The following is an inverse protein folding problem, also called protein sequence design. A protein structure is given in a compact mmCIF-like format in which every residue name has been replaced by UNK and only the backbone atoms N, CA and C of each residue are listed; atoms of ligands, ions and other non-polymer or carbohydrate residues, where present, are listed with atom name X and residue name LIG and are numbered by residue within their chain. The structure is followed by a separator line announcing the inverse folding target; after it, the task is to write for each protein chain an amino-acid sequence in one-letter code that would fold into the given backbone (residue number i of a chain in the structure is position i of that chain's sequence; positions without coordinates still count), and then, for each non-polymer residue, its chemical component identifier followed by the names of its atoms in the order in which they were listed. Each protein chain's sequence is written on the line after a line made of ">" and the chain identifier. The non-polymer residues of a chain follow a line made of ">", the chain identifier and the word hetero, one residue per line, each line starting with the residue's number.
data_IF_844750570996
#
_entry.id   IF_844750570996
#
_cell.length_a   1.000
_cell.length_b   1.000
_cell.length_c   1.000
_cell.angle_alpha   90.00
_cell.angle_beta   90.00
_cell.angle_gamma   90.00
#
_symmetry.space_group_name_H-M   'P 1'
#
loop_
_entity.id
_entity.type
_entity.pdbx_description
1 polymer ?
#
# COMPACT_ATOMS: atom_id res chain seq x y z
N UNK A 1 8.81 -29.02 -1.58
CA UNK A 1 9.39 -27.80 -2.11
C UNK A 1 9.10 -27.25 -2.11
N UNK A 2 9.54 -25.80 -1.63
CA UNK A 2 8.99 -24.56 -1.17
C UNK A 2 8.75 -24.18 -2.76
N UNK A 3 7.69 -22.69 -2.64
CA UNK A 3 7.58 -22.16 -4.15
C UNK A 3 8.12 -21.45 -4.69
N UNK A 4 9.67 -20.91 -3.73
CA UNK A 4 10.31 -20.34 -4.21
C UNK A 4 11.36 -21.62 -5.53
N UNK A 5 11.28 -23.06 -5.05
CA UNK A 5 12.02 -23.24 -6.06
C UNK A 5 11.22 -24.35 -6.94
N UNK A 6 10.09 -24.04 -6.44
CA UNK A 6 9.21 -24.88 -8.18
C UNK A 6 9.21 -23.38 -8.97
N UNK A 7 9.37 -22.18 -8.37
CA UNK A 7 8.92 -21.82 -9.37
C UNK A 7 10.60 -21.13 -9.98
N UNK A 8 11.59 -21.32 -9.79
CA UNK A 8 12.69 -21.51 -9.95
C UNK A 8 13.38 -22.76 -10.99
N UNK A 9 12.61 -24.00 -10.43
CA UNK A 9 12.81 -24.85 -11.92
C UNK A 9 11.69 -25.20 -12.94
N UNK A 10 10.73 -24.19 -12.79
CA UNK A 10 9.67 -24.54 -13.84
C UNK A 10 9.32 -23.40 -14.70
N UNK A 11 9.62 -21.68 -14.39
CA UNK A 11 10.02 -20.76 -14.83
C UNK A 11 10.91 -20.36 -15.92
N UNK A 12 11.03 -20.81 -17.20
CA UNK A 12 12.33 -20.50 -18.16
C UNK A 12 12.15 -18.98 -18.39
N UNK A 13 13.47 -18.65 -18.33
CA UNK A 13 14.07 -17.01 -18.18
C UNK A 13 13.56 -16.36 -17.19
N UNK A 14 12.94 -16.72 -15.72
CA UNK A 14 12.78 -16.09 -14.61
C UNK A 14 14.05 -15.61 -14.24
N UNK A 15 13.98 -14.55 -13.94
CA UNK A 15 14.95 -13.85 -12.65
C UNK A 15 14.42 -14.85 -11.73
N UNK A 16 15.68 -15.05 -10.81
CA UNK A 16 15.35 -15.95 -9.57
C UNK A 16 14.76 -14.87 -8.42
N UNK A 17 13.68 -15.28 -7.70
CA UNK A 17 12.96 -14.51 -6.55
C UNK A 17 14.17 -14.76 -5.39
N UNK A 18 14.00 -13.41 -5.37
CA UNK A 18 15.03 -13.17 -3.84
C UNK A 18 14.16 -13.87 -2.42
N UNK A 19 14.99 -14.60 -1.69
CA UNK A 19 14.23 -15.32 -0.70
C UNK A 19 13.17 -13.94 0.47
N UNK A 20 13.95 -13.09 0.38
CA UNK A 20 13.05 -11.97 1.06
C UNK A 20 12.07 -11.51 0.21
N UNK A 21 11.61 -11.14 -0.90
CA UNK A 21 10.95 -11.01 -2.18
C UNK A 21 9.49 -11.97 -1.22
N UNK A 22 9.86 -13.33 -1.09
CA UNK A 22 9.19 -14.00 -0.80
C UNK A 22 8.08 -13.77 0.57
N UNK A 23 9.24 -14.07 1.43
CA UNK A 23 8.45 -13.23 2.74
C UNK A 23 8.05 -11.77 2.37
N UNK A 24 8.36 -11.02 2.12
CA UNK A 24 7.56 -9.86 2.09
C UNK A 24 6.13 -9.68 1.53
N UNK A 25 5.75 -10.37 0.41
CA UNK A 25 5.20 -10.67 -0.24
C UNK A 25 3.89 -11.76 0.61
N UNK A 26 4.39 -12.36 1.07
CA UNK A 26 4.09 -12.81 2.07
C UNK A 26 3.05 -12.31 3.51
N UNK A 27 4.20 -11.67 3.97
CA UNK A 27 3.85 -10.57 5.27
C UNK A 27 2.62 -9.86 4.69
N UNK A 28 2.69 -9.11 3.59
CA UNK A 28 1.90 -7.76 3.42
C UNK A 28 0.29 -8.76 2.48
N UNK A 29 0.46 -9.63 2.55
CA UNK A 29 -0.39 -10.09 2.08
C UNK A 29 -1.32 -10.38 3.26
N UNK A 30 -0.57 -10.90 4.09
CA UNK A 30 -1.60 -11.81 5.54
C UNK A 30 -2.22 -10.22 6.06
N UNK A 31 -1.05 -9.14 6.22
CA UNK A 31 -1.40 -7.87 6.93
C UNK A 31 -2.19 -6.95 5.96
N UNK A 32 -2.41 -6.93 4.84
CA UNK A 32 -3.56 -6.35 4.57
C UNK A 32 -4.86 -7.48 4.68
N UNK A 33 -4.44 -9.09 4.76
CA UNK A 33 -6.07 -9.54 5.19
C UNK A 33 -6.50 -9.39 6.07
N UNK A 34 -5.73 -9.42 7.09
CA UNK A 34 -6.16 -8.94 8.41
C UNK A 34 -6.74 -7.50 8.96
N UNK A 35 -5.92 -6.41 7.81
CA UNK A 35 -6.71 -5.39 8.00
C UNK A 35 -7.96 -4.82 7.19
N UNK A 36 -7.76 -5.48 5.87
CA UNK A 36 -9.65 -5.72 5.06
C UNK A 36 -10.43 -6.65 6.26
N UNK A 37 -10.54 -7.27 6.80
CA UNK A 37 -11.80 -8.38 7.60
C UNK A 37 -12.03 -7.30 8.66
N UNK A 38 -10.96 -6.67 9.22
CA UNK A 38 -11.12 -5.78 10.25
C UNK A 38 -11.76 -4.43 9.98
N UNK A 39 -11.53 -3.76 8.82
CA UNK A 39 -12.32 -2.65 8.15
C UNK A 39 -12.88 -2.65 7.48
N UNK A 40 -13.25 -3.99 6.50
CA UNK A 40 -14.06 -3.50 5.68
C UNK A 40 -15.36 -4.46 5.76
N UNK A 41 -15.19 -5.54 6.33
CA UNK A 41 -15.82 -6.94 6.95
C UNK A 41 -16.25 -7.39 5.54
N UNK A 42 -17.46 -6.86 4.37
CA UNK A 42 -17.48 -7.40 3.25
C UNK A 42 -18.73 -5.97 2.67
N UNK A 43 -17.93 -4.98 3.00
CA UNK A 43 -17.98 -3.58 2.28
C UNK A 43 -17.00 -3.82 1.66
N UNK A 44 -16.84 -2.89 0.53
CA UNK A 44 -15.62 -2.55 -0.37
C UNK A 44 -14.78 -1.21 0.44
N UNK A 45 -13.20 -1.83 0.37
CA UNK A 45 -12.64 -1.11 1.40
C UNK A 45 -11.83 0.28 0.76
N UNK A 46 -12.32 0.20 -0.42
CA UNK A 46 -12.01 1.40 -0.85
C UNK A 46 -13.21 2.68 -0.75
N UNK A 47 -14.33 2.13 -0.23
CA UNK A 47 -15.30 2.97 0.54
C UNK A 47 -15.49 3.13 1.48
N UNK A 48 -14.51 2.60 2.30
CA UNK A 48 -14.53 2.64 4.11
C UNK A 48 -13.04 3.55 4.20
N UNK A 49 -12.12 3.38 2.97
CA UNK A 49 -11.03 4.32 3.52
C UNK A 49 -11.07 5.99 3.99
N UNK A 50 -12.21 6.71 3.62
CA UNK A 50 -12.05 8.36 3.89
C UNK A 50 -12.88 8.36 5.31
N UNK A 51 -13.22 7.16 5.49
CA UNK A 51 -13.99 6.72 6.96
C UNK A 51 -12.84 6.94 8.06
N UNK A 52 -12.32 5.85 7.28
CA UNK A 52 -11.30 5.19 8.19
C UNK A 52 -10.41 6.38 8.75
N UNK A 53 -9.24 7.46 7.45
CA UNK A 53 -8.50 8.45 7.54
C UNK A 53 -9.52 9.09 8.68
N UNK A 54 -10.95 9.54 8.19
CA UNK A 54 -11.04 10.34 9.31
C UNK A 54 -11.47 9.94 11.46
N UNK A 55 -11.36 8.90 11.33
CA UNK A 55 -11.32 8.38 12.35
C UNK A 55 -10.24 7.96 13.03
N UNK A 56 -8.94 7.61 11.84
CA UNK A 56 -7.68 7.57 12.63
C UNK A 56 -6.77 8.77 12.91
N UNK A 57 -7.29 10.11 12.29
CA UNK A 57 -6.47 10.88 12.34
C UNK A 57 -6.72 11.98 13.62
N UNK A 58 -7.68 11.48 14.15
CA UNK A 58 -8.29 12.53 15.89
C UNK A 58 -7.31 11.83 16.86
N UNK A 59 -6.69 10.35 16.81
CA UNK A 59 -6.03 9.86 17.66
C UNK A 59 -4.70 9.73 17.46
N UNK A 60 -4.42 9.49 16.00
CA UNK A 60 -2.64 9.45 15.63
C UNK A 60 -1.74 10.61 15.92
N UNK A 61 -0.89 10.42 16.15
CA UNK A 61 0.47 11.65 16.01
C UNK A 61 0.73 12.11 14.65
N UNK A 62 0.40 13.47 14.63
CA UNK A 62 0.39 13.63 12.89
C UNK A 62 1.74 14.00 12.18
N UNK A 63 2.64 13.09 13.08
CA UNK A 63 3.76 13.04 11.84
C UNK A 63 4.14 11.34 11.90
N UNK A 64 3.52 10.66 12.58
CA UNK A 64 3.04 9.28 12.48
C UNK A 64 3.48 8.27 11.14
N UNK A 65 3.22 8.87 10.35
CA UNK A 65 3.48 8.14 8.90
C UNK A 65 4.18 9.31 7.81
N UNK A 66 5.13 10.18 8.26
CA UNK A 66 6.12 10.85 7.97
C UNK A 66 7.11 10.56 7.09
N UNK A 67 7.11 9.38 7.39
CA UNK A 67 8.41 8.27 6.84
C UNK A 67 7.54 7.59 5.45
N UNK A 68 7.00 7.34 5.77
CA UNK A 68 6.38 6.42 4.52
C UNK A 68 5.67 7.35 3.54
N UNK A 69 5.04 8.31 3.87
CA UNK A 69 4.66 9.68 2.93
C UNK A 69 5.98 10.37 2.01
N UNK A 70 7.00 10.40 3.08
CA UNK A 70 8.35 10.40 2.00
C UNK A 70 8.76 9.47 1.15
N UNK A 71 8.42 8.46 1.48
CA UNK A 71 9.18 7.49 0.80
C UNK A 71 8.10 7.86 -0.70
N UNK A 72 7.10 7.61 -0.45
CA UNK A 72 5.91 7.62 -1.31
C UNK A 72 6.36 8.75 -2.64
N UNK A 73 6.21 9.96 -2.10
CA UNK A 73 6.50 11.38 -2.48
C UNK A 73 8.32 11.22 -3.53
N UNK A 74 8.85 10.70 -2.76
CA UNK A 74 10.08 10.47 -3.59
C UNK A 74 9.85 9.71 -4.54
N UNK A 75 9.11 8.67 -4.62
CA UNK A 75 8.83 7.55 -5.44
C UNK A 75 8.07 7.94 -6.70
N UNK A 76 7.00 9.20 -6.38
CA UNK A 76 5.95 9.14 -7.36
C UNK A 76 6.12 10.48 -7.63
N UNK A 77 7.09 11.20 -7.48
CA UNK A 77 6.83 12.91 -7.69
C UNK A 77 8.25 12.93 -8.36
N UNK A 78 8.57 13.51 -9.14
CA UNK A 78 9.83 14.54 -9.95
C UNK A 78 10.29 15.67 -8.91
N UNK A 79 11.80 16.11 -8.83
CA UNK A 79 11.74 16.81 -7.99
C UNK A 79 11.46 18.44 -8.63
N UNK A 80 10.46 18.10 -9.89
CA UNK A 80 9.85 19.40 -10.87
C UNK A 80 8.28 19.45 -10.20
N UNK A 81 8.02 18.83 -9.69
CA UNK A 81 6.72 18.53 -8.98
C UNK A 81 5.48 17.87 -9.30
N UNK A 82 6.26 16.90 -10.96
CA UNK A 82 5.63 16.25 -12.16
C UNK A 82 5.71 14.80 -11.23
N UNK A 83 3.83 13.85 -11.67
CA UNK A 83 4.27 12.85 -11.26
C UNK A 83 4.97 11.82 -12.27
N UNK A 84 5.89 10.73 -11.66
CA UNK A 84 6.59 9.35 -12.28
C UNK A 84 5.62 8.80 -12.97
N UNK A 85 6.70 8.26 -13.93
CA UNK A 85 5.47 6.63 -14.62
C UNK A 85 5.10 5.75 -13.49
N UNK A 86 6.02 5.79 -12.80
CA UNK A 86 5.06 5.03 -11.77
C UNK A 86 4.04 5.27 -10.35
N UNK A 87 3.82 6.55 -10.84
CA UNK A 87 2.58 6.99 -10.07
C UNK A 87 1.21 6.78 -10.98
N UNK A 88 1.43 6.95 -12.37
CA UNK A 88 0.42 6.38 -13.33
C UNK A 88 0.38 4.73 -13.47
N UNK A 89 0.91 3.86 -12.87
CA UNK A 89 0.87 2.49 -12.65
C UNK A 89 0.11 1.85 -11.19
N UNK A 90 0.05 3.39 -10.34
CA UNK A 90 -0.80 2.98 -9.48
C UNK A 90 -2.50 2.71 -10.19
N UNK A 91 -2.64 3.16 -11.10
CA UNK A 91 -3.65 2.90 -11.53
C UNK A 91 -5.23 3.30 -11.16
N UNK A 92 -5.34 4.77 -10.27
CA UNK A 92 -6.46 5.24 -9.91
C UNK A 92 -7.18 4.94 -10.97
N UNK A 93 -8.14 4.98 -10.62
CA UNK A 93 -10.25 4.78 -10.88
C UNK A 93 -10.36 6.33 -11.18
N UNK A 94 -10.48 6.85 -9.88
CA UNK A 94 -10.96 8.56 -10.00
C UNK A 94 -10.31 9.34 -10.45
N UNK A 95 -10.28 10.55 -11.13
CA UNK A 95 -9.54 11.92 -11.19
C UNK A 95 -9.84 12.75 -9.70
N UNK A 96 -10.93 12.18 -8.79
CA UNK A 96 -10.48 12.90 -7.78
C UNK A 96 -9.79 12.08 -6.87
N UNK A 97 -9.34 11.07 -6.95
CA UNK A 97 -8.46 10.01 -5.77
C UNK A 97 -6.81 10.34 -6.82
N UNK A 98 -6.81 10.93 -8.07
CA UNK A 98 -5.88 11.23 -8.96
C UNK A 98 -5.18 12.52 -8.26
N UNK A 99 -5.70 13.66 -8.53
CA UNK A 99 -5.70 15.08 -7.58
C UNK A 99 -5.23 15.18 -6.40
N UNK A 100 -6.50 14.07 -5.18
CA UNK A 100 -5.69 14.33 -3.90
C UNK A 100 -4.48 13.50 -3.54
N UNK A 101 -4.24 12.15 -4.17
CA UNK A 101 -2.95 11.59 -4.45
C UNK A 101 -1.80 12.77 -4.84
N UNK A 102 -1.84 13.45 -5.58
CA UNK A 102 -0.90 14.35 -6.37
C UNK A 102 -0.83 15.65 -5.17
N UNK A 103 -2.03 16.20 -5.16
CA UNK A 103 -1.28 17.27 -3.68
C UNK A 103 -1.67 17.04 -2.43
N UNK A 104 -1.35 15.69 -1.81
CA UNK A 104 -0.83 15.24 -1.07
C UNK A 104 0.55 14.94 -0.99
N UNK A 105 0.72 14.17 -1.89
CA UNK A 105 2.28 13.78 -2.43
C UNK A 105 3.32 15.19 -2.98
N UNK A 106 2.96 16.03 -2.95
CA UNK A 106 3.73 17.29 -3.31
C UNK A 106 3.70 18.30 -2.13
N UNK A 107 2.71 17.95 -0.94
CA UNK A 107 2.56 18.24 0.65
C UNK A 107 1.58 19.83 0.08
N UNK A 108 1.06 19.71 -0.87
CA UNK A 108 -0.44 21.09 -1.10
C UNK A 108 -1.11 21.40 -0.05
N UNK A 109 -1.15 22.10 0.75
CA UNK A 109 -2.39 22.36 2.00
C UNK A 109 -2.79 21.11 1.95
N UNK A 110 -2.30 20.04 2.42
CA UNK A 110 -3.25 18.83 2.94
C UNK A 110 -3.33 18.46 4.54
N UNK A 111 -4.89 17.96 4.57
CA UNK A 111 -5.15 17.88 5.92
C UNK A 111 -4.29 16.53 6.28
N UNK A 112 -3.67 15.80 7.88
CA UNK A 112 -3.80 14.88 7.99
C UNK A 112 -4.73 13.51 7.89
N UNK A 113 -5.74 13.87 7.69
CA UNK A 113 -6.73 13.04 7.29
C UNK A 113 -6.85 13.04 5.30
N UNK A 114 -6.41 13.70 4.85
CA UNK A 114 -5.95 13.57 3.48
C UNK A 114 -4.79 12.58 3.21
N UNK A 115 -3.75 12.85 4.16
CA UNK A 115 -2.16 11.74 3.77
C UNK A 115 -2.74 10.93 4.64
N UNK A 116 -3.50 10.31 5.01
CA UNK A 116 -3.55 9.19 5.56
C UNK A 116 -4.50 8.42 4.47
N UNK A 117 -5.55 8.80 3.77
CA UNK A 117 -6.44 8.61 2.89
C UNK A 117 -5.56 7.95 1.80
N UNK A 118 -4.54 8.86 1.02
CA UNK A 118 -3.91 8.60 0.39
C UNK A 118 -3.35 7.83 0.33
N UNK A 119 -2.21 7.72 1.78
CA UNK A 119 -1.17 6.33 1.70
C UNK A 119 -1.95 4.95 1.77
N UNK A 120 -3.11 4.77 2.31
CA UNK A 120 -4.04 3.68 2.22
C UNK A 120 -4.87 3.49 1.13
N UNK A 121 -4.91 4.52 -0.14
CA UNK A 121 -5.03 4.24 -1.34
C UNK A 121 -4.02 3.71 -2.29
N UNK A 122 -2.75 4.09 -1.83
CA UNK A 122 -1.72 3.66 -2.28
C UNK A 122 -1.37 2.10 -2.31
N UNK A 123 -2.03 1.84 -0.91
CA UNK A 123 -1.48 0.34 -0.33
C UNK A 123 -2.86 -0.79 -0.70
N UNK A 124 -4.05 0.13 -1.31
CA UNK A 124 -4.66 -0.57 -2.15
C UNK A 124 -4.79 -1.12 -2.95
N UNK A 125 -4.07 -0.11 -3.90
CA UNK A 125 -3.53 -0.22 -5.41
C UNK A 125 -2.28 -1.35 -5.44
N UNK A 126 -1.69 -1.44 -4.30
CA UNK A 126 -0.06 -2.38 -4.40
C UNK A 126 -1.02 -3.47 -4.58
N UNK A 127 -2.07 -3.96 -3.91
CA UNK A 127 -3.26 -5.12 -3.23
C UNK A 127 -3.40 -5.16 -4.52
N UNK A 128 -4.17 -4.67 -5.03
CA UNK A 128 -4.85 -5.05 -6.59
C UNK A 128 -3.48 -5.11 -7.39
N UNK A 129 -2.82 -4.78 -7.63
CA UNK A 129 -1.66 -4.88 -8.47
C UNK A 129 -0.68 -6.18 -8.58
N UNK A 130 -0.60 -6.78 -7.26
CA UNK A 130 0.32 -7.76 -6.89
C UNK A 130 0.20 -9.16 -7.57
N UNK A 131 -1.25 -9.41 -8.15
CA UNK A 131 -2.02 -10.53 -8.56
C UNK A 131 -2.14 -10.14 -10.04
N UNK A 132 -2.83 -9.13 -10.09
CA UNK A 132 -3.90 -8.85 -11.89
C UNK A 132 -3.11 -7.83 -12.12
N UNK A 133 -2.18 -6.87 -11.68
CA UNK A 133 -1.43 -6.35 -12.78
C UNK A 133 -0.08 -6.55 -13.15
N UNK A 134 0.43 -7.02 -11.85
CA UNK A 134 2.02 -7.94 -12.33
C UNK A 134 2.03 -9.30 -13.25
N UNK A 135 2.00 -9.46 -14.47
CA UNK A 135 1.87 -10.10 -15.30
C UNK A 135 3.64 -11.31 -14.95
N UNK A 136 4.36 -10.63 -14.85
CA UNK A 136 5.63 -11.05 -14.75
C UNK A 136 5.92 -11.35 -13.22
N UNK A 137 6.05 -12.09 -12.43
CA UNK A 137 6.80 -12.54 -11.30
C UNK A 137 7.87 -11.71 -10.64
N UNK A 138 8.69 -11.92 -12.02
CA UNK A 138 10.14 -11.43 -11.71
C UNK A 138 10.46 -10.09 -11.14
N UNK A 139 9.30 -9.17 -11.69
CA UNK A 139 8.71 -7.55 -10.86
C UNK A 139 8.76 -7.66 -9.32
N UNK A 140 8.14 -8.95 -9.03
CA UNK A 140 8.06 -8.71 -7.40
C UNK A 140 8.70 -8.21 -6.99
N UNK A 141 10.55 -8.75 -6.87
CA UNK A 141 11.71 -8.13 -6.66
C UNK A 141 11.69 -6.74 -6.34
N UNK A 142 11.33 -6.11 -8.02
CA UNK A 142 11.44 -4.45 -7.47
C UNK A 142 10.13 -3.64 -6.84
N UNK A 143 9.34 -4.51 -6.05
CA UNK A 143 8.22 -4.26 -5.16
C UNK A 143 8.54 -4.70 -3.88
N UNK A 144 10.06 -5.04 -3.28
CA UNK A 144 10.14 -5.12 -2.22
C UNK A 144 10.31 -3.86 -0.98
N UNK A 145 10.71 -3.13 -0.83
CA UNK A 145 10.59 -1.68 -0.56
C UNK A 145 8.93 -1.20 -0.63
N UNK A 146 8.24 -1.56 -1.56
CA UNK A 146 6.94 -0.77 -1.35
C UNK A 146 6.01 -1.66 -0.79
N UNK A 147 5.92 -2.95 -0.75
CA UNK A 147 5.40 -3.63 0.48
C UNK A 147 6.16 -3.31 1.74
N UNK A 148 7.34 -3.37 1.95
CA UNK A 148 7.91 -3.39 3.15
C UNK A 148 6.67 -2.10 3.72
N UNK A 149 7.17 -0.74 3.11
CA UNK A 149 6.36 0.73 3.45
C UNK A 149 5.15 1.04 3.82
N UNK A 150 3.77 -0.47 2.68
CA UNK A 150 3.03 -0.88 2.86
C UNK A 150 2.23 -1.45 4.27
N UNK A 151 3.43 -2.38 4.38
CA UNK A 151 3.20 -3.26 5.90
C UNK A 151 3.62 -2.34 6.59
N UNK A 152 4.78 -1.80 7.09
CA UNK A 152 4.89 -0.64 8.33
C UNK A 152 3.46 0.46 8.22
N UNK A 153 3.23 1.63 7.58
CA UNK A 153 2.08 2.00 6.99
C UNK A 153 0.61 1.07 7.87
N UNK A 154 0.19 0.20 7.48
CA UNK A 154 -0.49 -0.68 8.83
C UNK A 154 -0.40 -0.86 9.84
N UNK A 155 0.94 -1.21 10.39
CA UNK A 155 0.66 -1.77 11.46
C UNK A 155 1.26 -0.01 12.42
N UNK A 156 1.49 0.80 11.36
CA UNK A 156 1.07 1.75 12.11
C UNK A 156 -0.19 2.18 12.66
N UNK A 157 -1.46 2.32 11.25
CA UNK A 157 -2.57 2.88 11.15
C UNK A 157 -3.64 1.94 12.26
N UNK A 158 -3.16 0.47 12.07
CA UNK A 158 -4.27 -0.47 12.70
C UNK A 158 -4.74 -0.02 14.45
N UNK A 159 -2.94 -0.10 15.24
CA UNK A 159 -3.30 0.30 16.39
C UNK A 159 -4.58 1.41 16.66
N UNK A 160 -4.68 2.58 15.74
CA UNK A 160 -5.12 3.23 16.07
C UNK A 160 -6.51 3.31 15.21
N UNK A 161 -6.95 2.25 14.59
CA UNK A 161 -8.58 2.25 13.81
C UNK A 161 -9.35 1.53 14.93
N UNK A 162 -9.48 1.00 15.73
CA UNK A 162 -9.98 0.95 16.68
C UNK A 162 -10.69 -0.31 16.50
N UNK A 163 -10.42 -1.24 15.56
CA UNK A 163 -11.12 -2.48 15.09
C UNK A 163 -10.28 -3.82 14.94
N UNK A 164 -8.93 -3.53 15.15
CA UNK A 164 -7.99 -4.77 15.00
C UNK A 164 -8.01 -5.75 16.59
N UNK A 165 -9.61 -5.54 17.20
CA UNK A 165 -9.24 -6.31 18.13
C UNK A 165 -10.80 -7.66 18.12
N UNK A 166 -11.06 -7.39 17.21
CA UNK A 166 -12.58 -8.52 16.77
C UNK A 166 -12.67 -9.77 15.39
N UNK A 167 -11.29 -10.40 15.34
CA UNK A 167 -11.60 -11.58 14.95
C UNK A 167 -11.53 -12.57 15.80
N UNK A 168 -13.08 -12.67 16.48
CA UNK A 168 -13.82 -14.03 17.01
C UNK A 168 -14.30 -13.61 18.44
N UNK A 169 -15.09 -12.44 18.60
CA UNK A 169 -15.96 -12.69 19.43
C UNK A 169 -17.57 -12.55 18.76
#
# INVERSE_FOLDING_TARGET
>A
MKVSDWIQQNIQHSAPLEPDTLEVVSDFTLMWSIFEASEAHNENVVDRIGVLSKRVAREMPTDAIDSQLAYWSKRYIHESGEPTEHFHYLYFREASQIEKSLDVLINKETSFEDKIEVCLLIVYRYRNNLFHGIKDITLLNDQVENLRNAIELLQIIMPYSGRYLFLGA
#
